data_IF_821987257816
#
_entry.id   IF_821987257816
#
_cell.length_a   1.000
_cell.length_b   1.000
_cell.length_c   1.000
_cell.angle_alpha   90.00
_cell.angle_beta   90.00
_cell.angle_gamma   90.00
#
_symmetry.space_group_name_H-M   'P 1'
#
loop_
_entity.id
_entity.type
_entity.pdbx_description
1 polymer ?
#
# COMPACT_ATOMS: atom_id res chain seq x y z
N UNK A 1 1.45 13.38 10.92
CA UNK A 1 1.24 12.27 10.49
C UNK A 1 2.08 11.18 11.53
N UNK A 2 1.27 10.42 12.07
CA UNK A 2 1.87 9.29 12.80
C UNK A 2 2.24 8.38 12.08
N UNK A 3 3.94 8.15 11.86
CA UNK A 3 4.58 8.14 11.06
C UNK A 3 4.52 5.92 11.07
N UNK A 4 5.00 5.93 12.19
CA UNK A 4 4.73 4.18 12.42
C UNK A 4 3.83 3.61 12.44
N UNK A 5 2.51 3.94 12.73
CA UNK A 5 1.14 3.73 12.10
C UNK A 5 0.79 3.17 10.79
N UNK A 6 1.57 4.33 9.65
CA UNK A 6 1.65 4.45 8.30
C UNK A 6 2.33 2.92 7.68
N UNK A 7 3.29 3.04 8.60
CA UNK A 7 4.39 2.03 7.91
C UNK A 7 4.12 0.57 8.18
N UNK A 8 3.52 0.37 9.43
CA UNK A 8 2.34 -0.71 10.22
C UNK A 8 1.75 -1.41 9.42
N UNK A 9 0.83 -0.68 9.15
CA UNK A 9 -0.29 -0.87 8.15
C UNK A 9 0.26 -1.12 6.30
N UNK A 10 0.75 0.18 5.63
CA UNK A 10 2.04 -0.60 4.98
C UNK A 10 2.49 -1.58 4.73
N UNK A 11 2.98 -2.60 5.58
CA UNK A 11 3.64 -3.58 5.70
C UNK A 11 2.61 -4.67 5.96
N UNK A 12 1.53 -4.61 6.79
CA UNK A 12 0.62 -5.66 7.09
C UNK A 12 -0.37 -5.76 5.21
N UNK A 13 -0.59 -4.83 4.93
CA UNK A 13 -1.11 -4.30 3.28
C UNK A 13 -0.05 -5.63 2.44
N UNK A 14 0.97 -5.50 2.73
CA UNK A 14 2.03 -6.05 1.78
C UNK A 14 2.23 -7.65 2.26
N UNK A 15 2.07 -7.92 3.60
CA UNK A 15 1.72 -9.42 3.74
C UNK A 15 0.36 -9.93 3.17
N UNK A 16 -0.72 -9.14 2.98
CA UNK A 16 -1.81 -9.69 2.38
C UNK A 16 -1.60 -9.72 1.16
N UNK A 17 -1.27 -8.42 0.28
CA UNK A 17 -0.86 -8.76 -1.20
C UNK A 17 0.10 -10.06 -1.27
N UNK A 18 1.20 -10.61 -0.84
CA UNK A 18 1.98 -11.52 -1.51
C UNK A 18 0.58 -12.71 -0.91
N UNK A 19 0.06 -12.65 0.09
CA UNK A 19 -1.01 -13.93 0.24
C UNK A 19 -2.40 -13.62 -0.54
N UNK A 20 -2.70 -12.95 -1.13
CA UNK A 20 -3.73 -13.09 -2.35
C UNK A 20 -2.58 -13.33 -3.95
N UNK A 21 -1.57 -12.79 -3.88
CA UNK A 21 -1.11 -13.60 -5.44
C UNK A 21 -0.53 -15.23 -4.72
N UNK A 22 -0.64 -15.77 -4.08
CA UNK A 22 -0.30 -17.00 -4.05
C UNK A 22 -1.14 -17.53 -4.24
N UNK A 23 -2.87 -17.10 -3.52
CA UNK A 23 -4.37 -17.58 -3.99
C UNK A 23 -4.60 -17.68 -5.62
N UNK A 24 -3.82 -16.68 -6.35
CA UNK A 24 -4.11 -16.05 -7.55
C UNK A 24 -5.34 -15.47 -7.91
N UNK A 25 -5.51 -14.53 -6.76
CA UNK A 25 -6.37 -13.38 -6.33
C UNK A 25 -6.27 -12.35 -7.35
N UNK A 26 -4.92 -11.63 -7.30
CA UNK A 26 -4.10 -10.14 -7.74
C UNK A 26 -2.84 -10.76 -7.09
N UNK A 27 -1.88 -10.10 -8.32
CA UNK A 27 -0.67 -9.72 -7.83
C UNK A 27 -0.40 -8.66 -6.42
N UNK A 28 0.53 -8.73 -6.03
CA UNK A 28 0.53 -7.20 -5.40
C UNK A 28 1.08 -6.22 -5.97
N UNK A 29 1.21 -6.11 -7.32
CA UNK A 29 1.31 -4.83 -7.94
C UNK A 29 0.12 -4.03 -7.82
N UNK A 30 -0.77 -5.27 -8.47
CA UNK A 30 -2.20 -4.77 -8.73
C UNK A 30 -3.08 -4.32 -7.40
N UNK A 31 -2.68 -4.96 -6.15
CA UNK A 31 -2.94 -4.08 -4.85
C UNK A 31 -2.47 -2.93 -4.45
N UNK A 32 -0.96 -2.83 -4.87
CA UNK A 32 -0.69 -1.62 -5.32
C UNK A 32 -1.38 -0.53 -6.14
N UNK A 33 -2.29 -0.50 -7.23
CA UNK A 33 -2.33 0.12 -8.09
C UNK A 33 -4.09 -0.17 -7.49
N UNK A 34 -4.51 -0.63 -6.81
CA UNK A 34 -6.06 -0.18 -6.31
C UNK A 34 -6.04 0.18 -5.20
N UNK A 35 -4.85 0.21 -4.77
CA UNK A 35 -4.92 1.72 -3.35
C UNK A 35 -4.48 2.79 -3.76
N UNK A 36 -3.64 2.59 -5.00
CA UNK A 36 -3.09 4.40 -5.37
C UNK A 36 -4.40 4.63 -6.28
N UNK A 37 -5.39 4.27 -6.38
CA UNK A 37 -6.85 4.54 -7.28
C UNK A 37 -7.48 5.16 -6.59
N UNK A 38 -7.67 4.28 -5.34
CA UNK A 38 -8.72 4.64 -4.37
C UNK A 38 -7.83 6.37 -3.63
N UNK A 39 -6.78 6.35 -3.38
CA UNK A 39 -6.37 7.44 -2.87
C UNK A 39 -6.33 8.66 -3.76
N UNK A 40 -6.45 8.46 -4.83
CA UNK A 40 -6.69 9.43 -6.33
C UNK A 40 -8.11 9.73 -5.97
N UNK A 41 -9.11 8.71 -5.63
CA UNK A 41 -10.74 9.19 -5.28
C UNK A 41 -10.90 10.03 -3.96
N UNK A 42 -9.79 9.95 -3.31
CA UNK A 42 -9.91 10.74 -1.68
C UNK A 42 -9.68 12.33 -1.88
N UNK A 43 -8.17 12.37 -2.60
CA UNK A 43 -7.80 13.41 -3.29
C UNK A 43 -8.23 14.53 -4.34
N UNK A 44 -9.26 13.88 -5.09
CA UNK A 44 -10.30 14.44 -5.57
C UNK A 44 -11.22 15.03 -5.24
N UNK A 45 -11.75 14.86 -4.15
CA UNK A 45 -12.89 15.09 -3.44
C UNK A 45 -12.48 16.04 -2.43
N UNK A 46 -13.52 16.68 -1.59
CA UNK A 46 -13.36 17.53 -0.83
C UNK A 46 -12.26 17.12 0.54
N UNK A 47 -11.48 18.55 0.96
CA UNK A 47 -10.42 18.58 1.44
C UNK A 47 -10.40 17.84 2.51
N UNK A 48 -11.57 17.61 3.43
CA UNK A 48 -11.67 16.95 4.26
C UNK A 48 -10.90 15.39 4.25
N UNK A 49 -10.95 14.90 2.92
CA UNK A 49 -10.97 13.76 2.94
C UNK A 49 -8.90 13.52 2.14
N UNK A 50 -8.15 14.25 2.22
CA UNK A 50 -7.16 14.96 1.94
C UNK A 50 -5.94 13.91 2.55
N UNK A 51 -6.11 14.10 3.61
CA UNK A 51 -5.50 13.26 4.82
C UNK A 51 -5.91 11.36 4.18
N UNK A 52 -6.88 11.25 4.25
CA UNK A 52 -6.90 9.89 3.52
C UNK A 52 -6.22 9.70 2.64
N UNK A 53 -6.21 10.38 1.65
CA UNK A 53 -5.68 9.94 0.45
C UNK A 53 -4.03 10.16 0.33
N UNK A 54 -3.35 11.00 0.94
CA UNK A 54 -2.03 10.67 1.74
C UNK A 54 -1.85 9.55 2.05
N UNK A 55 -2.40 8.77 3.33
CA UNK A 55 -2.23 7.67 3.86
C UNK A 55 -2.21 5.93 2.92
N UNK A 56 -3.26 6.25 1.74
CA UNK A 56 -3.22 5.68 0.73
C UNK A 56 -2.23 5.60 -0.20
N UNK A 57 -1.78 6.66 0.05
CA UNK A 57 -0.64 6.51 -1.40
C UNK A 57 0.22 5.79 -0.67
N UNK A 58 0.96 6.38 0.53
CA UNK A 58 1.90 6.09 1.71
C UNK A 58 1.67 4.32 1.57
N UNK A 59 0.17 3.91 1.81
CA UNK A 59 0.49 2.11 1.82
C UNK A 59 0.79 1.66 0.53
N UNK A 60 0.46 2.22 -0.85
CA UNK A 60 0.37 1.86 -2.40
C UNK A 60 1.89 2.04 -2.63
N UNK A 61 2.39 2.78 -2.11
CA UNK A 61 4.04 2.54 -2.20
C UNK A 61 4.93 1.65 -1.03
N UNK A 62 4.39 1.33 0.05
CA UNK A 62 4.67 0.11 1.10
C UNK A 62 4.85 -0.78 0.06
N UNK A 63 3.36 -1.25 -0.58
CA UNK A 63 2.92 -2.77 -1.08
C UNK A 63 4.09 -3.00 -2.43
N UNK A 64 4.02 -1.75 -3.03
CA UNK A 64 4.87 -2.07 -4.35
C UNK A 64 6.39 -1.96 -4.16
N UNK A 65 6.46 -1.24 -2.80
CA UNK A 65 8.13 -1.58 -2.22
C UNK A 65 8.04 -3.12 -2.47
N UNK A 66 7.63 -3.49 -1.35
CA UNK A 66 7.58 -4.61 -1.12
C UNK A 66 7.26 -5.68 -2.52
N UNK A 67 6.77 -5.47 -3.25
CA UNK A 67 6.53 -6.44 -4.21
C UNK A 67 7.09 -6.77 -5.10
N UNK A 68 8.17 -4.96 -5.50
CA UNK A 68 9.13 -5.65 -6.34
C UNK A 68 10.78 -5.87 -5.82
N UNK A 69 10.22 -6.34 -4.61
CA UNK A 69 11.64 -6.92 -3.80
C UNK A 69 12.68 -6.21 -3.39
N UNK A 70 12.18 -4.73 -2.66
CA UNK A 70 12.73 -3.54 -2.68
C UNK A 70 12.51 -3.39 -0.81
N UNK A 71 11.88 -4.21 -0.47
CA UNK A 71 11.52 -4.44 1.07
C UNK A 71 12.89 -5.35 1.37
N UNK A 72 13.72 -5.22 0.89
CA UNK A 72 15.05 -6.03 1.47
C UNK A 72 15.78 -6.18 2.63
N UNK A 73 14.86 -7.10 3.72
CA UNK A 73 15.70 -7.42 4.83
C UNK A 73 16.53 -8.39 4.15
N UNK A 74 17.97 -8.35 4.61
CA UNK A 74 18.87 -9.42 4.24
C UNK A 74 18.45 -10.36 4.77
N UNK A 75 17.95 -12.13 4.14
CA UNK A 75 18.08 -13.03 4.81
C UNK A 75 19.35 -13.64 5.75
N UNK A 76 19.60 -13.49 6.92
CA UNK A 76 20.39 -14.02 7.51
C UNK A 76 19.80 -15.06 8.01
#
# INVERSE_FOLDING_TARGET
MDEDAVFAFGSALAAIGGLLEEKGLCTAKELAQSLRHAAMVHLKAEKKYHVRGEYLCAWAVSVKAAADGASAAPRH
#
